data_IF_112332356295
#
_entry.id   IF_112332356295
#
_cell.length_a   1.000
_cell.length_b   1.000
_cell.length_c   1.000
_cell.angle_alpha   90.00
_cell.angle_beta   90.00
_cell.angle_gamma   90.00
#
_symmetry.space_group_name_H-M   'P 1'
#
loop_
_entity.id
_entity.type
_entity.pdbx_description
1 polymer ?
#
# COMPACT_ATOMS: atom_id res chain seq x y z
N UNK A 1 13.34 -10.56 -7.78
CA UNK A 1 12.88 -10.64 -8.79
C UNK A 1 13.30 -9.23 -9.86
N UNK A 2 13.16 -9.42 -10.70
CA UNK A 2 13.64 -8.57 -11.98
C UNK A 2 13.12 -7.43 -12.39
N UNK A 3 12.86 -6.34 -11.59
CA UNK A 3 12.41 -5.08 -11.81
C UNK A 3 12.45 -4.65 -13.12
N UNK A 4 11.32 -5.04 -14.09
CA UNK A 4 11.25 -4.71 -15.51
C UNK A 4 11.33 -2.77 -15.42
N UNK A 5 11.94 -1.89 -16.18
CA UNK A 5 12.13 -0.85 -16.24
C UNK A 5 10.35 -0.23 -16.72
N UNK A 6 9.76 0.73 -16.26
CA UNK A 6 8.42 1.35 -17.16
C UNK A 6 8.99 1.89 -18.56
N UNK A 7 10.08 2.14 -18.83
CA UNK A 7 9.85 2.86 -20.37
C UNK A 7 10.57 1.67 -21.08
N UNK A 8 11.21 0.89 -20.46
CA UNK A 8 11.70 -0.59 -21.44
C UNK A 8 10.37 -1.74 -21.96
N UNK A 9 9.12 -1.21 -21.08
CA UNK A 9 7.96 -2.01 -20.98
C UNK A 9 7.16 -1.21 -22.43
N UNK A 10 7.19 -0.27 -21.75
CA UNK A 10 6.38 1.13 -22.89
C UNK A 10 7.06 0.98 -24.24
N UNK A 11 8.25 0.67 -24.63
CA UNK A 11 9.00 0.49 -25.62
C UNK A 11 8.40 -0.77 -26.61
N UNK A 12 8.50 -1.76 -25.77
CA UNK A 12 8.46 -3.16 -25.63
C UNK A 12 6.85 -3.19 -26.58
N UNK A 13 6.11 -2.59 -26.13
CA UNK A 13 4.67 -2.48 -26.44
C UNK A 13 4.42 -1.60 -27.56
N UNK A 14 4.72 -0.77 -27.58
CA UNK A 14 5.08 0.56 -28.72
C UNK A 14 5.79 0.11 -30.29
N UNK A 15 6.51 -1.04 -29.96
CA UNK A 15 6.96 -1.81 -30.99
C UNK A 15 5.97 -3.14 -31.39
N UNK A 16 5.39 -3.14 -30.52
CA UNK A 16 4.45 -4.90 -30.83
C UNK A 16 3.42 -4.47 -31.99
N UNK A 17 3.33 -5.04 -32.66
CA UNK A 17 2.57 -5.40 -34.19
C UNK A 17 1.18 -5.92 -33.72
N UNK A 18 1.03 -6.68 -33.02
CA UNK A 18 -0.13 -7.66 -32.48
C UNK A 18 -0.53 -7.18 -30.68
N UNK A 19 -1.93 -7.35 -30.61
CA UNK A 19 -2.56 -7.49 -28.89
C UNK A 19 -1.97 -8.59 -28.64
N UNK A 20 -1.29 -9.95 -28.88
CA UNK A 20 -1.24 -11.11 -28.16
C UNK A 20 0.16 -11.05 -28.06
N UNK A 21 1.01 -10.56 -28.15
CA UNK A 21 2.46 -9.99 -27.86
C UNK A 21 2.12 -9.35 -26.49
N UNK A 22 1.17 -8.16 -26.57
CA UNK A 22 0.83 -7.76 -25.33
C UNK A 22 0.47 -8.79 -23.59
N UNK A 23 -0.52 -9.72 -24.19
CA UNK A 23 -0.96 -10.44 -23.55
C UNK A 23 0.04 -11.34 -22.84
N UNK A 24 0.90 -11.63 -23.76
CA UNK A 24 2.28 -12.73 -22.92
C UNK A 24 3.25 -11.66 -22.19
N UNK A 25 3.19 -10.34 -22.14
CA UNK A 25 4.04 -9.62 -21.33
C UNK A 25 3.27 -9.78 -19.84
N UNK A 26 1.77 -10.08 -19.86
CA UNK A 26 1.15 -10.33 -18.56
C UNK A 26 1.40 -12.00 -17.50
N UNK A 27 1.61 -12.96 -18.88
CA UNK A 27 2.16 -14.44 -18.10
C UNK A 27 3.95 -13.63 -17.71
N UNK A 28 4.16 -13.15 -17.97
CA UNK A 28 6.05 -12.87 -17.85
C UNK A 28 6.30 -11.82 -16.25
N UNK A 29 5.26 -11.31 -16.70
CA UNK A 29 4.84 -10.02 -15.12
C UNK A 29 3.53 -10.40 -13.98
N UNK A 30 3.77 -11.35 -13.61
CA UNK A 30 2.25 -11.40 -12.79
C UNK A 30 2.14 -10.35 -11.92
N UNK A 31 1.06 -9.94 -12.04
CA UNK A 31 0.18 -8.32 -10.86
C UNK A 31 0.55 -9.43 -9.51
N UNK A 32 1.81 -8.64 -9.25
CA UNK A 32 1.16 -8.73 -7.80
C UNK A 32 0.07 -8.11 -7.17
N UNK A 33 -0.86 -9.04 -6.17
CA UNK A 33 -1.49 -8.95 -5.54
C UNK A 33 -1.28 -8.05 -4.43
N UNK A 34 -1.86 -7.23 -3.18
CA UNK A 34 -1.71 -6.50 -2.12
C UNK A 34 -1.66 -7.82 -1.56
N UNK A 35 -1.80 -8.92 -1.15
CA UNK A 35 -1.63 -9.49 0.34
C UNK A 35 -0.44 -10.06 -0.21
N UNK A 36 0.05 -10.21 -1.49
CA UNK A 36 1.31 -10.76 -1.60
C UNK A 36 2.42 -9.59 -1.27
N UNK A 37 2.09 -8.77 -1.73
CA UNK A 37 2.89 -7.71 -1.37
C UNK A 37 3.26 -7.15 0.27
N UNK A 38 2.24 -7.48 1.16
CA UNK A 38 1.91 -7.11 2.36
C UNK A 38 2.91 -8.40 2.75
N UNK A 39 2.79 -9.57 2.70
CA UNK A 39 3.28 -10.65 3.07
C UNK A 39 5.02 -10.44 2.51
N UNK A 40 5.47 -10.21 1.75
CA UNK A 40 6.99 -9.83 1.29
C UNK A 40 7.43 -8.57 2.52
N UNK A 41 6.71 -7.69 2.55
CA UNK A 41 7.02 -6.65 3.56
C UNK A 41 7.24 -6.79 5.09
N UNK A 42 6.25 -8.32 5.78
CA UNK A 42 6.14 -8.78 6.73
C UNK A 42 7.58 -9.16 6.70
N UNK A 43 7.82 -10.02 5.72
CA UNK A 43 9.38 -10.78 5.99
C UNK A 43 10.64 -9.28 5.47
N UNK A 44 10.66 -8.35 4.79
CA UNK A 44 11.64 -7.78 4.47
C UNK A 44 11.84 -6.70 6.27
N UNK A 45 10.48 -6.52 6.97
CA UNK A 45 10.54 -5.89 8.05
C UNK A 45 10.85 -6.75 9.31
N UNK A 46 10.74 -7.40 9.26
CA UNK A 46 10.65 -9.14 9.72
C UNK A 46 9.54 -8.83 11.25
N UNK A 47 8.02 -8.46 10.42
CA UNK A 47 7.24 -8.58 11.44
C UNK A 47 6.16 -9.54 11.45
N UNK A 48 5.48 -9.44 12.02
CA UNK A 48 4.16 -10.91 12.06
C UNK A 48 3.13 -10.16 11.67
N UNK A 49 2.14 -10.51 10.62
CA UNK A 49 1.04 -9.95 10.60
C UNK A 49 0.16 -9.47 11.52
N UNK A 50 0.01 -10.29 12.80
CA UNK A 50 -0.62 -10.54 14.11
C UNK A 50 -0.35 -8.72 14.93
N UNK A 51 0.99 -8.67 14.97
CA UNK A 51 1.12 -6.99 15.89
C UNK A 51 0.93 -6.09 14.85
N UNK A 52 1.05 -6.19 13.41
CA UNK A 52 0.89 -5.29 12.36
C UNK A 52 -0.58 -4.54 12.63
N UNK A 53 -1.62 -6.03 12.63
CA UNK A 53 -2.96 -5.75 12.69
C UNK A 53 -3.24 -4.92 14.04
N UNK A 54 -2.64 -5.72 14.94
CA UNK A 54 -3.01 -4.77 16.46
C UNK A 54 -2.73 -3.79 16.15
N UNK A 55 -1.20 -2.95 15.81
CA UNK A 55 -0.69 -1.76 15.83
C UNK A 55 -1.70 -0.69 14.65
N UNK A 56 -2.08 -1.40 13.69
CA UNK A 56 -2.87 -0.82 12.43
C UNK A 56 -4.70 -0.76 13.20
N UNK A 57 -4.78 -1.04 14.79
CA UNK A 57 -6.05 -0.89 15.24
C UNK A 57 -7.07 -1.34 13.90
N UNK A 58 -6.67 -2.57 13.22
CA UNK A 58 -7.75 -3.27 12.94
C UNK A 58 -8.77 -4.31 13.51
N UNK A 59 -9.62 -4.33 13.14
CA UNK A 59 -10.27 -5.76 13.76
C UNK A 59 -9.70 -7.03 13.20
N UNK A 60 -9.91 -7.86 13.96
CA UNK A 60 -8.60 -9.00 14.16
C UNK A 60 -9.08 -9.86 12.67
N UNK A 61 -10.23 -10.67 12.90
CA UNK A 61 -10.61 -11.52 11.42
C UNK A 61 -10.48 -10.83 9.93
N UNK A 62 -11.19 -9.47 9.99
CA UNK A 62 -10.79 -8.55 9.16
C UNK A 62 -9.26 -8.47 8.39
N UNK A 63 -8.63 -8.06 9.65
CA UNK A 63 -6.89 -7.84 9.22
C UNK A 63 -6.59 -9.35 9.04
N UNK A 64 -6.46 -10.19 9.09
CA UNK A 64 -6.17 -11.63 8.60
C UNK A 64 -6.84 -11.50 7.53
N UNK A 65 -8.12 -11.18 7.29
CA UNK A 65 -8.97 -11.55 5.91
C UNK A 65 -8.15 -10.64 4.77
N UNK A 66 -7.33 -9.71 5.17
CA UNK A 66 -6.70 -8.59 3.97
C UNK A 66 -5.08 -9.48 3.64
N UNK A 67 -4.67 -9.95 4.93
CA UNK A 67 -3.18 -10.61 4.62
C UNK A 67 -3.25 -11.54 4.02
N UNK A 68 -4.55 -12.78 3.99
CA UNK A 68 -4.69 -13.84 3.20
C UNK A 68 -5.00 -13.19 1.64
N UNK A 69 -5.75 -12.29 1.38
CA UNK A 69 -6.14 -11.74 -0.03
C UNK A 69 -7.62 -11.96 -0.01
N UNK A 70 -8.49 -12.43 1.01
CA UNK A 70 -9.53 -12.89 1.15
C UNK A 70 -10.54 -11.33 0.70
N UNK A 71 -9.73 -10.26 1.52
CA UNK A 71 -10.41 -8.54 1.49
C UNK A 71 -9.24 -7.77 0.81
N UNK A 72 -9.92 -6.87 -0.19
CA UNK A 72 -9.01 -6.25 -0.32
C UNK A 72 -9.76 -4.82 0.05
N UNK A 73 -8.44 -3.96 1.39
CA UNK A 73 -8.97 -2.89 2.13
C UNK A 73 -8.77 -1.83 1.26
N UNK A 74 -9.71 -0.79 1.77
CA UNK A 74 -9.77 1.02 1.31
C UNK A 74 -8.56 1.49 1.70
N UNK A 75 -8.03 2.56 1.04
CA UNK A 75 -7.25 3.18 0.81
C UNK A 75 -7.27 3.65 2.80
N UNK A 76 -7.89 4.09 3.38
CA UNK A 76 -7.49 4.19 4.62
C UNK A 76 -7.03 2.87 5.70
N UNK A 77 -7.06 2.00 5.27
CA UNK A 77 -6.80 1.13 5.64
C UNK A 77 -5.28 0.51 5.88
N UNK A 78 -5.37 0.83 4.24
CA UNK A 78 -3.80 0.31 3.55
C UNK A 78 -2.95 1.33 3.98
N UNK A 79 -3.52 2.54 4.50
CA UNK A 79 -2.44 3.39 4.93
C UNK A 79 -2.14 3.46 6.43
N UNK A 80 -3.20 3.31 7.24
CA UNK A 80 -2.88 2.27 8.73
C UNK A 80 -2.09 1.11 9.37
N UNK A 81 -2.02 0.06 7.89
CA UNK A 81 -0.66 -0.97 7.94
C UNK A 81 0.17 -0.10 7.30
N UNK A 82 0.52 1.02 6.53
CA UNK A 82 1.62 1.37 6.33
C UNK A 82 2.73 2.20 7.45
N UNK A 83 1.30 2.67 8.50
CA UNK A 83 1.77 3.44 9.42
C UNK A 83 2.48 2.83 10.57
N UNK A 84 1.37 1.29 10.98
CA UNK A 84 1.84 0.26 11.42
C UNK A 84 3.21 -0.54 11.51
N UNK A 85 3.67 -0.39 10.23
CA UNK A 85 4.56 -1.02 9.43
C UNK A 85 5.91 -0.30 9.38
N UNK A 86 5.66 0.96 9.72
CA UNK A 86 6.86 2.06 9.43
C UNK A 86 7.43 1.98 8.29
N UNK A 87 6.55 1.78 7.03
CA UNK A 87 6.88 2.06 5.76
C UNK A 87 7.33 3.00 4.88
N UNK A 88 8.23 2.83 4.26
CA UNK A 88 9.17 4.03 3.46
C UNK A 88 7.94 4.57 2.26
N UNK A 89 7.77 6.25 1.81
CA UNK A 89 7.21 6.56 0.75
C UNK A 89 7.08 5.58 -0.27
N UNK A 90 7.88 5.04 -0.45
CA UNK A 90 8.12 4.26 -1.73
C UNK A 90 7.15 2.70 -1.26
N UNK A 91 7.31 2.70 -0.52
CA UNK A 91 6.70 0.88 0.02
C UNK A 91 5.31 1.41 -0.33
N UNK A 92 4.62 2.85 0.52
CA UNK A 92 3.19 2.92 0.68
C UNK A 92 2.34 3.58 -1.32
N UNK A 93 3.54 4.03 -1.74
CA UNK A 93 3.04 4.12 -3.06
C UNK A 93 2.94 2.87 -3.88
N UNK A 94 3.86 2.13 -3.89
CA UNK A 94 3.84 0.72 -4.22
C UNK A 94 2.42 0.13 -3.39
N UNK A 95 2.44 -0.07 -2.60
CA UNK A 95 1.24 -0.64 -1.88
C UNK A 95 -0.25 -0.12 -2.41
N UNK A 96 -0.35 1.41 -2.49
CA UNK A 96 -1.69 1.80 -2.75
C UNK A 96 -2.02 1.53 -5.00
N UNK A 97 -0.71 1.42 -5.21
CA UNK A 97 -0.94 0.80 -6.63
C UNK A 97 -1.29 -0.37 -6.68
N UNK A 98 -0.71 -1.73 -6.17
CA UNK A 98 -1.48 -2.88 -6.50
C UNK A 98 -2.70 -3.09 -5.48
N UNK A 99 -2.96 -2.01 -4.67
CA UNK A 99 -4.20 -1.73 -4.21
C UNK A 99 -5.55 -1.06 -5.05
N UNK A 100 -4.82 -0.32 -6.17
CA UNK A 100 -5.66 0.17 -7.23
C UNK A 100 -6.25 1.24 -6.64
N UNK A 101 -5.46 2.07 -5.40
CA UNK A 101 -5.96 3.23 -5.15
C UNK A 101 -5.47 4.63 -5.20
N UNK A 102 -5.37 5.20 -4.90
CA UNK A 102 -5.06 6.75 -5.13
C UNK A 102 -3.70 7.17 -4.50
N UNK A 103 -2.93 7.08 -5.15
CA UNK A 103 -1.24 8.07 -4.74
C UNK A 103 -1.58 8.87 -3.50
N UNK A 104 -0.45 8.80 -2.49
CA UNK A 104 -0.49 10.09 -1.82
C UNK A 104 0.08 11.13 -2.04
N UNK A 105 -0.98 12.47 -2.28
CA UNK A 105 -0.32 13.83 -2.72
C UNK A 105 -1.18 14.97 -1.55
N UNK A 106 0.44 14.99 -1.32
CA UNK A 106 0.76 15.92 -0.15
C UNK A 106 0.11 17.81 -0.25
N UNK A 107 -0.38 17.62 -1.40
CA UNK A 107 -1.23 19.25 -1.51
C UNK A 107 -2.57 19.02 -0.99
N UNK A 108 -3.19 17.81 -1.06
CA UNK A 108 -4.28 17.49 0.20
C UNK A 108 -4.09 17.40 1.70
N UNK A 109 -4.69 17.95 2.37
CA UNK A 109 -4.43 18.47 3.92
C UNK A 109 -4.34 17.22 4.36
N UNK A 110 -5.62 16.04 4.71
CA UNK A 110 -5.29 14.79 5.05
C UNK A 110 -4.36 13.94 4.92
N UNK A 111 -3.37 13.98 3.32
CA UNK A 111 -2.41 12.96 2.39
C UNK A 111 -1.14 13.45 3.58
N UNK A 112 -1.16 15.56 3.64
CA UNK A 112 0.07 15.62 3.90
C UNK A 112 0.22 15.38 5.53
N UNK A 113 -0.53 15.05 6.58
CA UNK A 113 -1.04 14.70 7.61
C UNK A 113 -0.19 12.85 7.79
N UNK A 114 -1.00 12.34 6.77
CA UNK A 114 -0.26 10.62 6.74
C UNK A 114 1.21 10.88 6.77
N UNK A 115 1.45 11.74 5.57
CA UNK A 115 3.06 11.87 4.77
C UNK A 115 3.80 12.40 6.13
N UNK A 116 3.47 13.53 6.95
CA UNK A 116 4.29 13.79 8.26
C UNK A 116 4.28 12.60 9.09
N UNK A 117 3.00 12.04 9.27
CA UNK A 117 2.90 10.41 9.92
C UNK A 117 4.61 9.57 9.55
N UNK A 118 4.31 9.21 8.35
CA UNK A 118 4.75 8.35 7.72
C UNK A 118 6.46 8.54 8.34
N UNK A 119 6.61 9.93 7.74
CA UNK A 119 8.25 10.52 7.78
C UNK A 119 8.94 10.04 9.28
N UNK A 120 7.85 10.97 10.43
CA UNK A 120 7.99 10.80 11.81
C UNK A 120 7.66 9.52 12.48
N UNK A 121 7.36 8.32 11.92
CA UNK A 121 6.97 6.82 12.53
C UNK A 121 6.23 7.03 13.12
N UNK A 122 5.04 7.56 13.61
CA UNK A 122 3.91 7.95 14.09
C UNK A 122 3.29 6.87 13.94
N UNK A 123 2.16 6.56 14.79
CA UNK A 123 1.33 5.64 15.15
C UNK A 123 -0.13 5.67 14.72
N UNK A 124 -1.04 5.10 14.45
CA UNK A 124 -2.29 5.02 13.91
C UNK A 124 -3.01 6.52 14.79
N UNK A 125 -2.78 5.71 16.24
CA UNK A 125 -3.44 6.40 16.78
C UNK A 125 -3.14 8.01 16.94
N UNK A 126 -1.96 8.56 17.24
CA UNK A 126 -1.23 9.66 16.84
C UNK A 126 -1.50 10.43 16.03
N UNK A 127 -1.56 10.05 14.72
CA UNK A 127 -2.21 10.89 13.55
C UNK A 127 -3.62 10.74 13.44
N UNK A 128 -4.35 10.03 14.12
CA UNK A 128 -6.33 10.29 14.11
C UNK A 128 -6.26 11.72 15.32
N UNK A 129 -5.64 12.05 16.32
CA UNK A 129 -5.52 13.15 17.18
C UNK A 129 -5.03 14.34 16.08
N UNK A 130 -3.73 13.95 15.30
CA UNK A 130 -3.56 15.13 14.63
C UNK A 130 -5.03 15.62 13.55
N UNK A 131 -5.42 14.59 13.14
CA UNK A 131 -6.23 14.48 11.77
C UNK A 131 -7.72 15.48 12.59
N UNK A 132 -8.33 14.86 13.86
CA UNK A 132 -9.24 15.63 14.42
C UNK A 132 -8.80 16.77 15.10
N UNK A 133 -7.08 17.44 15.83
CA UNK A 133 -7.06 18.70 15.56
C UNK A 133 -6.92 19.70 14.25
N UNK A 134 -6.94 18.74 13.49
CA UNK A 134 -6.80 19.76 12.02
C UNK A 134 -8.47 19.62 11.29
N UNK A 135 -9.23 19.27 12.21
CA UNK A 135 -10.50 19.33 12.06
C UNK A 135 -11.27 18.21 10.57
N UNK A 136 -10.27 17.08 9.82
CA UNK A 136 -10.12 16.19 9.12
C UNK A 136 -11.10 14.68 9.59
N UNK A 137 -10.96 13.90 8.97
CA UNK A 137 -11.92 12.86 9.10
C UNK A 137 -10.73 11.53 9.38
N UNK A 138 -10.97 10.64 10.86
CA UNK A 138 -9.96 9.82 11.34
C UNK A 138 -9.75 8.83 9.96
N UNK A 139 -8.71 8.17 10.41
CA UNK A 139 -7.91 7.43 9.62
C UNK A 139 -8.86 5.90 9.50
N UNK A 140 -8.89 5.67 10.72
CA UNK A 140 -10.21 4.57 11.06
C UNK A 140 -11.31 4.96 12.08
N UNK A 141 -12.84 4.46 11.48
CA UNK A 141 -13.27 5.11 12.90
C UNK A 141 -14.04 3.73 14.04
#
# INVERSE_FOLDING_TARGET
MKEIDTRELENQISASNDIESVNNISNIIPELSVSQYLEELLKIHKMEAKDVIKAANLERTYGYKIFSGDKNPGRPKLLAIALAMQLSHEEVQRLLYYAKEEKLYVKNSWDRVIWYGLEKHLGVSDINIILHDFGLVPLLK
#
